data_IF_161082018508
#
_entry.id   IF_161082018508
#
_cell.length_a   1.000
_cell.length_b   1.000
_cell.length_c   1.000
_cell.angle_alpha   90.00
_cell.angle_beta   90.00
_cell.angle_gamma   90.00
#
_symmetry.space_group_name_H-M   'P 1'
#
loop_
_entity.id
_entity.type
_entity.pdbx_description
1 polymer ?
#
# COMPACT_ATOMS: atom_id res chain seq x y z
N UNK A 1 -16.22 -6.13 18.63
CA UNK A 1 -15.64 -5.02 18.65
C UNK A 1 -16.96 -4.02 18.48
N UNK A 2 -16.84 -2.78 19.16
CA UNK A 2 -18.21 -1.89 18.59
C UNK A 2 -17.52 -1.14 17.74
N UNK A 3 -18.82 0.23 17.22
CA UNK A 3 -18.51 0.62 16.14
C UNK A 3 -17.06 1.86 15.92
N UNK A 4 -17.15 2.21 17.10
CA UNK A 4 -15.93 3.75 17.38
C UNK A 4 -14.93 2.50 17.45
N UNK A 5 -14.07 1.46 18.00
CA UNK A 5 -13.34 0.44 17.50
C UNK A 5 -12.91 0.00 16.10
N UNK A 6 -13.46 0.07 15.36
CA UNK A 6 -13.76 -0.52 14.33
C UNK A 6 -13.96 0.49 12.82
N UNK A 7 -14.12 1.78 13.30
CA UNK A 7 -13.97 3.34 13.09
C UNK A 7 -12.68 3.65 12.98
N UNK A 8 -11.87 3.53 13.76
CA UNK A 8 -10.81 3.91 14.48
C UNK A 8 -9.98 2.92 14.31
N UNK A 9 -9.47 1.57 14.18
CA UNK A 9 -8.68 0.71 13.68
C UNK A 9 -8.58 0.93 12.31
N UNK A 10 -10.01 1.12 11.19
CA UNK A 10 -9.40 1.81 9.58
C UNK A 10 -8.91 2.84 9.59
N UNK A 11 -9.42 4.05 10.56
CA UNK A 11 -8.78 5.23 10.42
C UNK A 11 -6.87 5.02 11.28
N UNK A 12 -7.03 4.53 12.17
CA UNK A 12 -5.24 4.15 12.57
C UNK A 12 -4.55 3.68 11.41
N UNK A 13 -5.06 2.29 10.70
CA UNK A 13 -3.82 1.79 9.91
C UNK A 13 -4.07 2.81 8.50
N UNK A 14 -5.65 3.35 7.95
CA UNK A 14 -5.23 4.11 7.35
C UNK A 14 -3.93 5.39 7.05
N UNK A 15 -3.84 5.95 8.13
CA UNK A 15 -2.29 6.66 8.55
C UNK A 15 -1.73 6.02 8.30
N UNK A 16 -1.05 4.58 9.17
CA UNK A 16 -0.23 3.89 8.74
C UNK A 16 0.45 3.52 7.34
N UNK A 17 -0.87 3.16 6.71
CA UNK A 17 -0.20 2.81 4.81
C UNK A 17 0.16 4.37 4.33
N UNK A 18 -0.76 5.41 4.71
CA UNK A 18 -0.51 6.65 4.11
C UNK A 18 1.21 7.17 4.97
N UNK A 19 1.39 6.82 6.07
CA UNK A 19 3.13 6.79 6.31
C UNK A 19 3.54 5.94 5.90
N UNK A 20 3.61 4.69 5.39
CA UNK A 20 4.31 4.12 4.80
C UNK A 20 4.71 3.85 3.26
N UNK A 21 3.68 4.85 2.63
CA UNK A 21 3.44 5.39 0.78
C UNK A 21 3.98 6.22 1.42
N UNK A 22 4.15 7.41 2.09
CA UNK A 22 5.15 8.61 2.29
C UNK A 22 6.77 8.32 2.03
N UNK A 23 6.85 7.09 2.59
CA UNK A 23 8.76 6.87 3.19
C UNK A 23 8.70 5.69 1.64
N UNK A 24 7.96 5.54 1.01
CA UNK A 24 8.56 4.64 -0.78
C UNK A 24 8.84 5.88 -1.55
N UNK A 25 7.62 6.97 -1.41
CA UNK A 25 7.70 8.18 -1.99
C UNK A 25 9.27 9.25 -1.90
N UNK A 26 9.51 9.07 -0.79
CA UNK A 26 11.24 9.86 -0.54
C UNK A 26 12.45 9.31 -0.58
N UNK A 27 12.14 8.05 -0.75
CA UNK A 27 13.15 6.99 -1.60
C UNK A 27 13.45 7.46 -2.49
N UNK A 28 13.27 8.61 -3.82
CA UNK A 28 12.62 8.43 -4.93
C UNK A 28 14.08 9.54 -6.06
N UNK A 29 14.81 9.96 -4.28
CA UNK A 29 15.17 11.32 -5.09
C UNK A 29 17.41 11.31 -5.33
N UNK A 30 17.14 9.99 -5.32
CA UNK A 30 18.72 10.21 -5.96
C UNK A 30 19.09 9.39 -7.23
N UNK A 31 20.22 9.92 -7.96
CA UNK A 31 20.70 9.28 -9.07
C UNK A 31 21.64 7.84 -8.82
N UNK A 32 21.90 7.99 -6.97
CA UNK A 32 22.63 6.91 -7.15
C UNK A 32 21.77 5.84 -6.18
N UNK A 33 20.79 6.04 -6.00
CA UNK A 33 19.57 5.35 -4.88
C UNK A 33 19.04 4.47 -6.10
N UNK A 34 19.73 3.09 -6.12
CA UNK A 34 18.82 2.32 -6.48
C UNK A 34 18.50 1.50 -5.17
N UNK A 35 16.93 1.89 -5.77
CA UNK A 35 15.71 0.70 -4.63
C UNK A 35 15.87 -0.06 -4.95
N UNK A 36 16.82 -1.29 -4.00
CA UNK A 36 16.84 -2.42 -3.99
C UNK A 36 16.16 -3.10 -3.94
N UNK A 37 16.20 -4.28 -4.04
CA UNK A 37 15.30 -5.30 -4.78
C UNK A 37 14.75 -5.98 -2.99
N UNK A 38 15.63 -6.35 -2.36
CA UNK A 38 15.22 -6.38 -0.85
C UNK A 38 14.18 -5.01 -0.21
N UNK A 39 13.93 -3.97 -0.38
CA UNK A 39 13.54 -3.40 -0.03
C UNK A 39 11.95 -3.03 -0.95
N UNK A 40 12.24 -3.28 -2.17
CA UNK A 40 10.81 -4.05 -3.13
C UNK A 40 10.48 -5.12 -2.17
N UNK A 41 11.15 -5.97 -1.97
CA UNK A 41 10.31 -7.32 -1.64
C UNK A 41 9.63 -7.14 0.15
N UNK A 42 10.39 -6.21 1.01
CA UNK A 42 9.80 -5.42 1.99
C UNK A 42 8.64 -5.32 1.90
N UNK A 43 8.40 -3.97 0.77
CA UNK A 43 7.32 -3.64 0.85
C UNK A 43 5.88 -3.65 -0.13
N UNK A 44 6.77 -5.37 -0.50
CA UNK A 44 5.31 -6.22 -0.87
C UNK A 44 4.75 -7.03 0.21
N UNK A 45 6.01 -7.29 1.46
CA UNK A 45 5.64 -7.99 2.28
C UNK A 45 4.31 -7.38 3.04
N UNK A 46 4.91 -6.29 3.11
CA UNK A 46 4.04 -4.75 4.03
C UNK A 46 2.67 -4.81 3.24
N UNK A 47 2.85 -5.06 2.14
CA UNK A 47 1.57 -4.91 1.45
C UNK A 47 0.32 -6.35 1.37
N UNK A 48 1.00 -7.69 1.64
CA UNK A 48 0.27 -8.26 1.68
C UNK A 48 0.19 -8.58 3.55
N UNK A 49 0.65 -7.92 4.58
CA UNK A 49 0.04 -7.47 5.96
C UNK A 49 -0.69 -6.70 5.63
N UNK A 50 -0.99 -5.63 5.12
CA UNK A 50 -2.38 -4.88 5.11
C UNK A 50 -3.49 -5.32 4.90
N UNK A 51 -3.21 -6.33 3.31
CA UNK A 51 -4.51 -7.32 3.04
C UNK A 51 -4.93 -8.29 4.15
N UNK A 52 -3.90 -9.01 4.91
CA UNK A 52 -4.20 -9.99 6.14
C UNK A 52 -5.01 -9.61 7.08
N UNK A 53 -4.48 -8.24 7.25
CA UNK A 53 -5.10 -6.87 8.47
C UNK A 53 -6.65 -6.53 8.09
N UNK A 54 -7.27 -6.10 6.71
CA UNK A 54 -7.97 -6.15 6.78
C UNK A 54 -9.01 -7.36 6.21
N UNK A 55 -8.71 -7.88 5.78
CA UNK A 55 -9.64 -9.31 6.10
C UNK A 55 -9.87 -10.07 7.18
N UNK A 56 -9.18 -10.07 8.17
CA UNK A 56 -9.11 -10.60 9.66
C UNK A 56 -10.18 -9.70 10.43
N UNK A 57 -9.49 -8.34 10.46
CA UNK A 57 -10.79 -7.05 11.13
C UNK A 57 -12.24 -7.20 10.40
N UNK A 58 -12.13 -7.14 9.02
CA UNK A 58 -13.34 -7.41 8.62
C UNK A 58 -14.24 -8.58 9.03
N UNK A 59 -13.88 -9.21 8.92
CA UNK A 59 -14.18 -11.27 9.54
C UNK A 59 -14.57 -10.93 10.80
N UNK A 60 -14.06 -9.89 12.14
CA UNK A 60 -14.01 -9.77 13.36
C UNK A 60 -15.13 -8.98 13.51
N UNK A 61 -15.37 -7.96 12.62
CA UNK A 61 -16.55 -6.67 12.58
C UNK A 61 -17.98 -7.40 12.15
N UNK A 62 -17.36 -7.85 10.98
CA UNK A 62 -18.95 -8.28 10.15
C UNK A 62 -19.49 -9.88 11.52
N UNK A 63 -18.95 -10.51 12.41
CA UNK A 63 -19.50 -11.53 13.41
C UNK A 63 -20.53 -10.88 13.98
N UNK A 64 -20.25 -9.89 14.76
CA UNK A 64 -21.33 -8.44 15.48
C UNK A 64 -22.66 -7.73 15.14
N UNK A 65 -22.73 -7.85 13.88
CA UNK A 65 -24.10 -7.35 13.37
C UNK A 65 -24.95 -7.71 13.14
N UNK A 66 -25.80 -8.62 14.14
CA UNK A 66 -27.24 -9.01 13.98
C UNK A 66 -28.36 -7.94 14.06
N UNK A 67 -28.99 -7.42 13.22
CA UNK A 67 -30.55 -6.24 13.62
C UNK A 67 -31.24 -7.02 14.35
N UNK A 68 -31.04 -6.25 15.34
CA UNK A 68 -32.04 -6.72 16.29
C UNK A 68 -32.23 -5.55 17.15
N UNK A 69 -33.51 -4.67 17.22
CA UNK A 69 -34.17 -3.44 17.47
C UNK A 69 -35.47 -2.99 16.78
N UNK A 70 -36.02 -1.70 17.74
CA UNK A 70 -36.79 -1.04 16.86
C UNK A 70 -36.66 -0.46 15.49
N UNK A 71 -37.48 0.44 15.38
CA UNK A 71 -37.33 1.29 13.62
C UNK A 71 -35.93 2.36 13.97
N UNK A 72 -36.71 3.34 15.31
CA UNK A 72 -35.43 4.20 15.73
C UNK A 72 -34.34 3.76 15.98
N UNK A 73 -33.84 2.75 16.50
CA UNK A 73 -32.51 2.08 17.07
C UNK A 73 -31.81 0.97 15.39
N UNK A 74 -32.73 0.54 14.50
CA UNK A 74 -32.21 0.67 13.04
C UNK A 74 -31.34 1.37 12.40
N UNK A 75 -32.08 3.04 12.56
CA UNK A 75 -31.81 3.90 11.99
C UNK A 75 -30.44 4.12 12.48
N UNK A 76 -30.74 4.30 13.87
CA UNK A 76 -29.08 5.07 14.34
C UNK A 76 -27.99 4.09 13.69
N UNK A 77 -28.36 2.59 13.75
CA UNK A 77 -27.28 1.80 13.68
C UNK A 77 -26.77 1.80 12.27
N UNK A 78 -27.93 1.91 11.69
CA UNK A 78 -27.52 2.26 9.99
C UNK A 78 -26.80 3.26 9.82
N UNK A 79 -26.90 4.53 10.63
CA UNK A 79 -25.98 5.77 11.02
C UNK A 79 -24.72 5.75 11.04
N UNK A 80 -24.56 4.63 12.22
CA UNK A 80 -23.36 4.91 12.85
C UNK A 80 -22.55 3.45 11.81
N UNK A 81 -23.07 2.46 11.08
CA UNK A 81 -22.60 1.14 10.17
C UNK A 81 -21.64 2.51 8.73
N UNK A 82 -22.99 3.39 8.92
CA UNK A 82 -22.26 4.27 7.31
C UNK A 82 -21.04 4.97 7.71
N UNK A 83 -20.37 5.39 8.80
CA UNK A 83 -19.29 5.90 9.46
C UNK A 83 -18.03 5.00 9.31
N UNK A 84 -18.32 3.52 9.64
CA UNK A 84 -17.38 2.80 9.78
C UNK A 84 -17.19 2.29 8.41
N UNK A 85 -17.95 1.83 7.30
CA UNK A 85 -17.57 2.21 6.34
C UNK A 85 -17.40 3.18 5.12
N UNK A 86 -17.79 4.19 6.10
CA UNK A 86 -16.47 5.95 5.44
C UNK A 86 -15.13 4.92 5.58
N UNK A 87 -14.83 4.80 7.04
CA UNK A 87 -13.36 4.77 7.57
C UNK A 87 -12.49 3.56 6.70
N UNK A 88 -13.33 2.62 6.25
CA UNK A 88 -12.71 1.37 5.30
C UNK A 88 -12.88 1.86 4.18
N UNK A 89 -13.53 2.33 3.44
CA UNK A 89 -13.90 3.02 2.40
C UNK A 89 -12.33 3.94 2.34
N UNK A 90 -11.79 4.58 3.14
CA UNK A 90 -10.36 5.63 3.38
C UNK A 90 -9.20 4.36 3.31
N UNK A 91 -8.98 3.57 4.16
CA UNK A 91 -8.03 2.10 4.29
C UNK A 91 -7.91 1.60 2.85
N UNK A 92 -9.13 1.57 2.31
CA UNK A 92 -8.93 0.88 0.86
C UNK A 92 -8.74 2.15 -0.31
N UNK A 93 -8.87 3.45 -0.39
CA UNK A 93 -7.86 4.03 -0.94
C UNK A 93 -6.65 4.11 -0.72
N UNK A 94 -6.12 4.50 0.72
CA UNK A 94 -4.68 4.73 1.35
C UNK A 94 -3.94 3.09 0.95
N UNK A 95 -4.30 1.70 0.60
CA UNK A 95 -4.06 0.70 0.55
C UNK A 95 -3.75 0.77 -1.13
N UNK A 96 -4.73 1.15 -1.93
CA UNK A 96 -4.78 1.57 -3.72
C UNK A 96 -3.44 2.82 -3.79
N UNK A 97 -3.43 3.50 -2.79
CA UNK A 97 -2.36 4.56 -2.84
C UNK A 97 -1.01 4.07 -2.79
N UNK A 98 -0.67 3.40 -2.02
CA UNK A 98 0.80 2.43 -1.56
C UNK A 98 0.92 1.74 -2.55
N UNK A 99 -0.21 0.67 -3.07
CA UNK A 99 -0.33 -0.39 -4.58
C UNK A 99 0.79 0.30 -5.59
N UNK A 100 -0.01 1.51 -5.75
CA UNK A 100 0.17 2.76 -7.10
C UNK A 100 1.65 2.89 -6.62
N UNK A 101 2.34 3.39 -5.79
CA UNK A 101 3.63 3.94 -5.12
C UNK A 101 4.36 2.64 -5.17
N UNK A 102 4.27 1.39 -5.05
CA UNK A 102 4.62 0.33 -5.33
C UNK A 102 5.07 0.53 -6.83
N UNK A 103 4.42 0.11 -7.92
CA UNK A 103 4.20 -0.11 -9.29
C UNK A 103 5.12 0.90 -9.74
N UNK A 104 5.13 2.12 -9.24
CA UNK A 104 5.87 2.87 -9.71
C UNK A 104 7.17 2.61 -9.38
N UNK A 105 7.62 2.33 -8.22
CA UNK A 105 9.01 1.69 -7.66
C UNK A 105 9.15 0.73 -8.83
N UNK A 106 8.50 -0.37 -8.57
CA UNK A 106 8.83 -1.43 -9.65
C UNK A 106 9.34 -0.89 -11.33
N UNK A 107 8.42 -0.14 -11.71
CA UNK A 107 8.66 -0.01 -13.14
C UNK A 107 9.89 0.94 -13.44
N UNK A 108 10.19 1.83 -12.35
CA UNK A 108 11.39 2.83 -12.27
C UNK A 108 12.98 1.62 -11.85
N UNK A 109 12.71 0.97 -11.13
CA UNK A 109 13.81 -0.13 -10.47
C UNK A 109 14.23 -0.85 -11.88
N UNK A 110 13.38 -1.51 -12.54
CA UNK A 110 13.30 -2.14 -13.93
C UNK A 110 14.27 -1.34 -14.81
N UNK A 111 13.58 0.15 -15.28
CA UNK A 111 13.75 0.95 -15.98
C UNK A 111 15.47 1.30 -15.86
N UNK A 112 15.80 1.62 -14.60
CA UNK A 112 17.07 1.92 -14.35
C UNK A 112 17.92 0.78 -14.47
N UNK A 113 18.06 -0.44 -14.01
CA UNK A 113 18.24 -1.86 -14.14
C UNK A 113 18.77 -2.08 -15.84
N UNK A 114 17.89 -1.54 -16.67
CA UNK A 114 17.65 -2.09 -18.15
C UNK A 114 18.97 -1.20 -18.47
N UNK A 115 18.51 0.21 -18.29
CA UNK A 115 19.60 1.28 -18.83
C UNK A 115 20.81 1.00 -18.55
N UNK A 116 21.20 0.65 -17.01
CA UNK A 116 22.52 0.66 -16.68
C UNK A 116 23.26 -0.28 -17.36
N UNK A 117 22.69 -1.71 -17.67
CA UNK A 117 22.98 -2.64 -18.59
C UNK A 117 23.13 -2.06 -20.13
N UNK A 118 22.14 -1.57 -20.54
CA UNK A 118 22.80 -0.81 -21.86
C UNK A 118 23.49 0.18 -22.04
N UNK A 119 24.05 0.53 -21.15
CA UNK A 119 25.26 1.56 -21.10
C UNK A 119 26.14 0.87 -20.83
N UNK A 120 26.27 0.04 -19.65
CA UNK A 120 27.76 -1.21 -19.88
C UNK A 120 27.88 -1.78 -21.18
N UNK A 121 27.01 -2.00 -21.67
CA UNK A 121 27.19 -2.93 -23.19
C UNK A 121 27.53 -1.89 -24.00
N UNK A 122 27.15 -0.65 -23.85
CA UNK A 122 28.01 0.50 -25.06
C UNK A 122 29.00 0.93 -24.86
N UNK A 123 29.77 0.71 -23.63
CA UNK A 123 30.90 1.15 -23.01
C UNK A 123 31.88 -0.22 -23.85
N UNK A 124 31.63 -1.42 -23.39
CA UNK A 124 32.20 -2.58 -24.01
C UNK A 124 32.13 -2.64 -25.28
N UNK A 125 31.31 -2.28 -26.21
CA UNK A 125 31.02 -2.23 -27.33
C UNK A 125 32.36 -1.28 -28.25
N UNK A 126 32.31 -0.31 -27.51
CA UNK A 126 33.35 1.24 -28.21
C UNK A 126 34.64 0.86 -27.73
N UNK A 127 34.46 -0.05 -26.50
CA UNK A 127 35.79 -0.14 -26.04
C UNK A 127 36.98 -1.80 -27.19
N UNK A 128 35.93 -2.41 -27.27
CA UNK A 128 35.93 -3.18 -28.69
C UNK A 128 36.82 -2.88 -29.62
N UNK A 129 36.23 -1.34 -30.26
CA UNK A 129 36.55 -0.69 -31.05
C UNK A 129 38.25 -0.28 -31.51
N UNK A 130 38.23 0.00 -29.77
CA UNK A 130 39.59 0.66 -29.89
C UNK A 130 40.99 -0.47 -30.14
N UNK A 131 40.78 -1.56 -29.32
CA UNK A 131 41.35 -3.11 -29.10
C UNK A 131 41.41 -3.44 -30.46
N UNK A 132 40.88 -3.86 -31.26
CA UNK A 132 40.62 -3.85 -32.64
C UNK A 132 41.41 -3.69 -33.73
#
# INVERSE_FOLDING_TARGET
MNLDEAKNGYLTKSIEILNATESLSKDKYGIFEIFTNKKLNDAKEQLSIYYSWLREFDATYSGDFMLHGTIPDITMLNGNLSIVERSRSMFVSSLNSYEKALANIESSTNFKLTTSIALIALLVAVLGLVIT
#
